data_IF_409146169896
#
_entry.id   IF_409146169896
#
_cell.length_a   1.000
_cell.length_b   1.000
_cell.length_c   1.000
_cell.angle_alpha   90.00
_cell.angle_beta   90.00
_cell.angle_gamma   90.00
#
_symmetry.space_group_name_H-M   'P 1'
#
loop_
_entity.id
_entity.type
_entity.pdbx_description
1 polymer ?
#
# COMPACT_ATOMS: atom_id res chain seq x y z
N UNK A 1 2.52 -18.14 59.20
CA UNK A 1 2.71 -17.32 58.55
C UNK A 1 3.83 -16.94 57.94
N UNK A 2 3.40 -16.80 56.38
CA UNK A 2 4.28 -16.57 55.72
C UNK A 2 5.40 -15.56 55.56
N UNK A 3 6.29 -15.77 55.57
CA UNK A 3 7.55 -14.88 55.69
C UNK A 3 7.05 -13.58 54.74
N UNK A 4 7.21 -12.32 54.80
CA UNK A 4 6.82 -10.86 54.19
C UNK A 4 8.14 -11.47 52.59
N UNK A 5 9.26 -11.84 52.89
CA UNK A 5 10.62 -12.49 52.13
C UNK A 5 9.76 -13.28 50.86
N UNK A 6 9.16 -14.22 51.05
CA UNK A 6 8.51 -15.02 50.23
C UNK A 6 7.52 -14.26 49.29
N UNK A 7 6.90 -13.68 49.87
CA UNK A 7 5.62 -12.74 48.91
C UNK A 7 6.56 -11.68 48.22
N UNK A 8 7.50 -11.05 48.60
CA UNK A 8 8.62 -10.39 47.57
C UNK A 8 8.80 -11.36 46.49
N UNK A 9 9.76 -12.42 46.79
CA UNK A 9 9.92 -13.27 45.50
C UNK A 9 8.99 -13.86 44.80
N UNK A 10 7.74 -13.92 45.24
CA UNK A 10 6.76 -14.55 44.60
C UNK A 10 6.16 -13.33 43.12
N UNK A 11 5.91 -12.26 43.98
CA UNK A 11 5.71 -11.15 43.47
C UNK A 11 6.60 -10.41 42.45
N UNK A 12 8.09 -10.59 42.61
CA UNK A 12 8.90 -10.53 41.92
C UNK A 12 9.01 -11.56 40.33
N UNK A 13 8.56 -12.82 40.67
CA UNK A 13 8.50 -13.35 39.47
C UNK A 13 7.33 -12.91 38.38
N UNK A 14 6.33 -12.83 39.40
CA UNK A 14 5.08 -12.37 38.18
C UNK A 14 5.86 -11.23 37.61
N UNK A 15 6.22 -10.25 37.65
CA UNK A 15 6.80 -9.14 36.53
C UNK A 15 7.34 -9.58 35.95
N UNK A 16 8.20 -10.25 35.81
CA UNK A 16 9.19 -11.09 34.52
C UNK A 16 8.39 -11.35 33.45
N UNK A 17 6.62 -12.04 33.73
CA UNK A 17 6.50 -12.37 32.61
C UNK A 17 5.87 -11.98 31.96
N UNK A 18 5.72 -10.53 31.92
CA UNK A 18 4.75 -9.54 30.83
C UNK A 18 5.96 -8.96 29.76
N UNK A 19 6.73 -9.56 29.17
CA UNK A 19 8.19 -8.96 28.63
C UNK A 19 7.85 -9.96 27.41
N UNK A 20 7.05 -10.40 26.79
CA UNK A 20 6.84 -11.59 25.12
C UNK A 20 5.62 -10.34 24.51
N UNK A 21 6.37 -9.30 24.14
CA UNK A 21 6.25 -8.60 23.40
C UNK A 21 6.21 -9.47 22.20
N UNK A 22 4.42 -9.27 21.60
CA UNK A 22 4.19 -10.08 20.75
C UNK A 22 5.28 -9.18 19.32
N UNK A 23 5.99 -9.54 19.17
CA UNK A 23 6.81 -9.51 17.80
C UNK A 23 5.98 -9.85 17.04
N UNK A 24 5.09 -9.15 16.43
CA UNK A 24 3.91 -9.95 15.16
C UNK A 24 5.16 -10.22 13.89
N UNK A 25 5.42 -11.25 13.95
CA UNK A 25 6.26 -11.75 13.02
C UNK A 25 5.24 -10.69 11.33
N UNK A 26 5.90 -9.64 10.88
CA UNK A 26 5.47 -9.58 9.82
C UNK A 26 5.86 -10.73 9.04
N UNK A 27 4.88 -11.46 8.46
CA UNK A 27 4.70 -12.52 7.67
C UNK A 27 5.80 -11.56 6.15
N UNK A 28 6.63 -12.02 5.89
CA UNK A 28 7.10 -11.91 4.31
C UNK A 28 5.94 -11.62 3.15
N UNK A 29 5.30 -10.67 3.67
CA UNK A 29 4.01 -10.54 2.36
C UNK A 29 4.72 -9.82 1.29
N UNK A 30 4.56 -10.95 0.10
CA UNK A 30 4.97 -10.51 -0.86
C UNK A 30 4.11 -9.59 -1.69
N UNK A 31 4.49 -8.70 -2.46
CA UNK A 31 4.23 -7.59 -3.30
C UNK A 31 3.04 -8.49 -4.08
N UNK A 32 3.55 -9.24 -4.76
CA UNK A 32 2.55 -10.47 -5.68
C UNK A 32 1.36 -10.54 -4.73
N UNK A 33 1.63 -11.07 -4.05
CA UNK A 33 0.36 -11.50 -3.16
C UNK A 33 -0.77 -10.13 -2.48
N UNK A 34 0.34 -8.96 -2.36
CA UNK A 34 -1.20 -7.60 -2.12
C UNK A 34 -1.75 -7.63 -3.32
N UNK A 35 -0.89 -7.43 -4.64
CA UNK A 35 -1.88 -7.00 -5.73
C UNK A 35 -3.03 -8.14 -6.34
N UNK A 36 -2.21 -9.20 -5.90
CA UNK A 36 -3.60 -10.61 -6.54
C UNK A 36 -4.56 -10.46 -5.68
N UNK A 37 -4.67 -9.52 -4.45
CA UNK A 37 -6.13 -9.46 -3.08
C UNK A 37 -6.57 -8.12 -3.96
N UNK A 38 -5.78 -7.40 -4.23
CA UNK A 38 -6.68 -6.10 -5.43
C UNK A 38 -7.29 -6.50 -6.64
N UNK A 39 -6.61 -7.60 -7.45
CA UNK A 39 -7.45 -7.86 -8.77
C UNK A 39 -8.67 -8.03 -8.54
N UNK A 40 -9.55 -7.53 -10.00
CA UNK A 40 -10.41 -7.55 -10.34
C UNK A 40 -11.51 -6.40 -9.01
N UNK A 41 -10.79 -5.86 -8.00
CA UNK A 41 -11.63 -5.28 -6.86
C UNK A 41 -11.30 -3.65 -6.96
N UNK A 42 -10.04 -3.44 -7.19
CA UNK A 42 -9.15 -1.95 -7.07
C UNK A 42 -8.52 -2.12 -8.26
N UNK A 43 -8.27 -1.12 -8.83
CA UNK A 43 -7.40 -0.33 -9.53
C UNK A 43 -6.04 0.66 -8.52
N UNK A 44 -4.54 0.31 -8.73
CA UNK A 44 -3.62 0.36 -7.83
C UNK A 44 -2.87 1.36 -8.19
N UNK A 45 -3.03 2.27 -7.59
CA UNK A 45 -1.57 3.59 -7.58
C UNK A 45 -0.69 3.19 -6.62
N UNK A 46 0.42 2.32 -7.53
CA UNK A 46 1.57 1.80 -6.56
C UNK A 46 2.74 2.97 -6.50
N UNK A 47 3.09 2.83 -5.30
CA UNK A 47 4.24 4.05 -5.21
C UNK A 47 5.24 3.09 -4.51
N UNK A 48 6.83 3.27 -4.83
CA UNK A 48 7.72 2.51 -4.53
C UNK A 48 9.02 3.53 -4.64
N UNK A 49 9.61 3.59 -3.23
CA UNK A 49 10.45 4.16 -2.82
C UNK A 49 11.57 3.83 -2.35
N UNK A 50 12.97 4.45 -1.94
CA UNK A 50 13.72 3.80 -1.61
C UNK A 50 14.00 5.05 0.57
N UNK A 51 12.79 6.19 0.52
CA UNK A 51 12.90 6.89 1.05
C UNK A 51 11.68 7.32 1.37
N UNK A 52 11.29 7.79 2.55
CA UNK A 52 9.86 7.84 2.97
C UNK A 52 9.29 9.41 2.85
N UNK A 53 10.50 10.62 2.75
CA UNK A 53 9.73 11.60 2.84
C UNK A 53 10.44 12.51 1.52
N UNK A 54 10.17 12.04 0.12
CA UNK A 54 10.47 12.42 -0.76
C UNK A 54 9.63 13.18 -1.61
N UNK A 55 10.09 14.16 -2.48
CA UNK A 55 9.25 15.37 -3.21
C UNK A 55 7.91 14.40 -3.83
N UNK A 56 8.53 13.30 -3.96
CA UNK A 56 7.29 12.43 -4.91
C UNK A 56 6.46 12.09 -4.22
N UNK A 57 6.75 11.28 -2.95
CA UNK A 57 5.88 10.64 -1.92
C UNK A 57 4.76 12.08 -1.64
N UNK A 58 5.08 13.24 -1.45
CA UNK A 58 4.42 14.30 -0.84
C UNK A 58 3.85 14.74 -1.76
N UNK A 59 4.16 14.68 -3.16
CA UNK A 59 3.11 14.98 -4.41
C UNK A 59 2.12 14.14 -4.60
N UNK A 60 2.20 12.51 -4.60
CA UNK A 60 1.11 11.40 -4.52
C UNK A 60 0.38 11.55 -3.50
N UNK A 61 1.01 12.21 -2.14
CA UNK A 61 -0.46 12.24 -0.97
C UNK A 61 -1.46 13.67 -1.28
N UNK A 62 -0.36 14.47 -1.66
CA UNK A 62 -1.35 15.57 -1.94
C UNK A 62 -2.44 15.21 -3.29
N UNK A 63 -2.44 14.88 -3.92
CA UNK A 63 -2.94 14.40 -5.61
C UNK A 63 -3.75 13.33 -5.16
N UNK A 64 -3.94 12.75 -3.90
CA UNK A 64 -4.55 11.49 -3.31
C UNK A 64 -5.69 12.48 -2.25
N UNK A 65 -4.82 13.23 -1.96
CA UNK A 65 -5.91 14.12 -0.79
C UNK A 65 -7.44 14.91 -1.50
N UNK A 66 -6.16 15.63 -2.11
CA UNK A 66 -7.33 16.76 -3.05
C UNK A 66 -7.89 16.02 -4.26
N UNK A 67 -7.62 15.04 -4.70
CA UNK A 67 -8.58 14.01 -6.04
C UNK A 67 -9.16 13.06 -5.55
N UNK A 68 -9.64 12.87 -4.26
CA UNK A 68 -10.34 11.89 -3.41
C UNK A 68 -11.42 11.44 -3.82
N UNK A 69 -12.32 12.22 -4.32
CA UNK A 69 -13.36 12.18 -4.96
C UNK A 69 -13.92 11.23 -6.24
N UNK A 70 -12.60 11.85 -6.99
CA UNK A 70 -12.78 11.20 -8.10
C UNK A 70 -11.70 10.21 -8.43
N UNK A 71 -10.56 9.57 -7.30
CA UNK A 71 -10.19 8.38 -7.22
C UNK A 71 -11.31 7.47 -6.58
N UNK A 72 -11.88 7.73 -5.91
CA UNK A 72 -13.16 6.92 -5.22
C UNK A 72 -13.93 6.78 -6.51
N UNK A 73 -14.64 7.24 -7.54
CA UNK A 73 -15.35 7.01 -8.65
C UNK A 73 -14.42 6.05 -9.22
N UNK A 74 -12.97 6.29 -9.47
CA UNK A 74 -12.16 4.99 -10.25
C UNK A 74 -11.70 3.57 -9.73
N UNK A 75 -12.56 3.40 -8.31
CA UNK A 75 -11.97 2.60 -7.49
C UNK A 75 -10.35 2.50 -7.62
N UNK A 76 -9.70 3.36 -7.35
CA UNK A 76 -8.21 3.59 -6.91
C UNK A 76 -8.07 3.79 -5.86
N UNK A 77 -7.04 2.86 -5.24
CA UNK A 77 -6.58 2.78 -4.11
C UNK A 77 -4.66 3.27 -4.07
N UNK A 78 -4.05 3.76 -3.35
CA UNK A 78 -2.81 4.16 -2.79
C UNK A 78 -2.01 3.05 -2.48
N UNK A 79 -0.97 2.34 -3.06
CA UNK A 79 -0.72 1.49 -1.89
C UNK A 79 1.34 2.08 -2.05
N UNK A 80 1.54 2.62 -1.32
CA UNK A 80 2.91 2.63 -1.00
C UNK A 80 3.87 1.93 -0.11
N UNK A 81 5.14 1.31 -1.04
CA UNK A 81 6.42 0.52 -0.41
C UNK A 81 7.39 1.19 -0.53
N UNK A 82 7.98 1.16 0.56
CA UNK A 82 9.88 1.14 0.86
C UNK A 82 10.41 -0.10 0.48
N UNK A 83 11.44 0.39 -0.06
CA UNK A 83 12.19 -0.72 -0.60
C UNK A 83 13.13 -1.86 0.63
N UNK A 84 13.55 -1.13 1.50
CA UNK A 84 13.92 -1.86 2.68
C UNK A 84 12.98 -2.44 4.26
N UNK A 85 11.69 -2.13 3.34
CA UNK A 85 10.75 -2.92 4.45
C UNK A 85 10.30 -4.38 4.91
N UNK A 86 11.26 -4.72 3.91
CA UNK A 86 10.94 -6.43 4.24
C UNK A 86 10.15 -6.91 3.25
N UNK A 87 9.26 -6.05 2.52
CA UNK A 87 8.50 -6.39 1.20
C UNK A 87 9.48 -7.62 0.36
N UNK A 88 9.25 -8.67 0.00
CA UNK A 88 9.75 -9.50 -0.84
C UNK A 88 9.09 -9.27 -2.33
N UNK A 89 9.64 -7.44 -2.70
CA UNK A 89 9.66 -7.55 -4.11
C UNK A 89 10.27 -8.07 -5.18
N UNK A 90 11.19 -8.91 -4.84
CA UNK A 90 11.86 -9.82 -5.40
C UNK A 90 11.14 -10.95 -6.68
N UNK A 91 9.65 -11.27 -6.18
CA UNK A 91 9.13 -12.34 -7.45
C UNK A 91 8.92 -11.56 -7.83
N UNK A 92 8.44 -10.12 -8.03
CA UNK A 92 8.16 -9.48 -9.69
C UNK A 92 9.09 -8.85 -10.22
N UNK A 93 10.48 -9.54 -10.92
CA UNK A 93 11.60 -8.85 -11.53
C UNK A 93 11.37 -7.58 -12.33
N UNK A 94 10.45 -6.74 -12.44
CA UNK A 94 9.65 -5.50 -13.35
C UNK A 94 9.89 -4.37 -11.99
N UNK A 95 9.61 -4.81 -10.88
CA UNK A 95 9.81 -3.78 -9.83
C UNK A 95 11.10 -3.61 -8.71
N UNK A 96 11.95 -4.83 -9.05
CA UNK A 96 12.89 -5.07 -8.24
C UNK A 96 14.01 -3.92 -8.43
N UNK A 97 14.27 -2.91 -9.30
CA UNK A 97 15.30 -2.09 -9.40
C UNK A 97 14.89 -1.08 -10.11
N UNK A 98 13.45 -0.72 -9.92
CA UNK A 98 13.02 0.93 -10.47
C UNK A 98 11.85 1.17 -8.94
N UNK A 99 12.32 2.57 -8.60
CA UNK A 99 11.67 3.26 -7.88
C UNK A 99 10.52 4.07 -9.01
N UNK A 100 9.83 4.38 -8.13
CA UNK A 100 8.67 4.98 -9.03
C UNK A 100 6.96 5.02 -8.80
N UNK A 101 6.34 5.63 -9.93
CA UNK A 101 4.57 5.45 -9.84
C UNK A 101 4.05 4.61 -10.68
N UNK A 102 3.62 3.15 -10.74
CA UNK A 102 2.94 2.35 -11.40
C UNK A 102 1.06 2.22 -11.32
N UNK A 103 1.28 2.42 -12.61
CA UNK A 103 -0.87 2.19 -12.45
C UNK A 103 -0.85 0.85 -12.95
N UNK A 104 -1.48 0.52 -11.74
CA UNK A 104 -2.08 -1.11 -12.37
C UNK A 104 -3.59 -1.28 -12.35
N UNK A 105 -4.26 -2.00 -13.34
CA UNK A 105 -5.49 -1.96 -13.85
C UNK A 105 -6.35 -3.13 -13.21
N UNK A 106 -7.61 -3.36 -13.05
CA UNK A 106 -8.13 -4.58 -12.47
C UNK A 106 -7.63 -5.21 -13.12
N UNK A 107 -7.32 -5.66 -14.21
CA UNK A 107 -6.73 -7.05 -14.06
C UNK A 107 -5.03 -7.77 -13.97
N UNK A 108 -4.73 -7.11 -12.91
CA UNK A 108 -3.45 -6.98 -12.61
C UNK A 108 -2.14 -6.73 -13.10
N UNK A 109 -2.33 -5.97 -14.65
CA UNK A 109 -1.70 -5.33 -15.11
C UNK A 109 -1.08 -4.12 -15.56
N UNK A 110 -0.13 -3.68 -15.57
CA UNK A 110 0.85 -2.65 -15.29
C UNK A 110 0.11 -1.64 -16.89
N UNK A 111 -0.51 -0.81 -16.73
CA UNK A 111 -0.97 0.33 -17.41
C UNK A 111 -0.24 1.66 -17.75
N UNK A 112 0.63 2.13 -16.50
CA UNK A 112 1.98 3.32 -16.72
C UNK A 112 2.75 2.92 -15.94
N UNK A 113 3.97 3.68 -16.01
CA UNK A 113 4.70 3.82 -15.20
C UNK A 113 5.33 4.78 -15.54
N UNK A 114 6.04 5.67 -14.02
CA UNK A 114 6.81 7.26 -14.60
C UNK A 114 8.05 6.81 -13.01
N UNK A 115 9.08 7.75 -13.15
CA UNK A 115 10.08 7.47 -12.47
C UNK A 115 9.29 9.13 -11.33
N UNK A 116 8.73 10.09 -11.94
CA UNK A 116 8.61 11.15 -11.73
C UNK A 116 6.81 11.12 -11.39
N UNK A 117 6.35 12.38 -11.31
CA UNK A 117 5.02 13.05 -10.91
C UNK A 117 4.20 12.92 -12.36
N UNK A 118 4.82 12.79 -13.19
CA UNK A 118 3.97 13.07 -14.73
C UNK A 118 2.57 12.68 -14.80
N UNK A 119 2.73 10.99 -14.27
CA UNK A 119 1.81 10.35 -14.54
C UNK A 119 0.40 10.43 -13.92
N UNK A 120 1.04 11.48 -12.84
CA UNK A 120 -0.38 11.65 -12.25
C UNK A 120 -1.73 13.24 -12.90
N UNK A 121 -0.62 13.87 -13.64
CA UNK A 121 -1.37 15.04 -14.41
C UNK A 121 -2.53 13.89 -15.22
N UNK A 122 -2.49 13.19 -16.02
CA UNK A 122 -2.94 12.19 -16.82
C UNK A 122 -3.44 10.90 -16.59
N UNK A 123 -4.05 10.51 -15.20
CA UNK A 123 -3.88 9.42 -14.51
C UNK A 123 -5.46 8.96 -14.33
N UNK A 124 -6.28 9.87 -14.31
CA UNK A 124 -7.42 9.60 -14.23
C UNK A 124 -7.77 9.67 -16.01
N UNK A 125 -7.78 9.93 -16.97
CA UNK A 125 -8.11 9.74 -18.42
C UNK A 125 -7.39 8.72 -19.02
N UNK A 126 -5.89 8.06 -18.18
CA UNK A 126 -5.78 7.31 -18.76
C UNK A 126 -6.79 5.81 -17.95
N UNK A 127 -7.23 5.90 -16.93
CA UNK A 127 -8.12 5.17 -16.35
C UNK A 127 -9.87 5.25 -17.41
N UNK A 128 -10.12 6.46 -17.42
CA UNK A 128 -11.12 6.73 -17.88
C UNK A 128 -11.30 6.28 -19.51
N UNK A 129 -10.04 6.04 -20.53
CA UNK A 129 -9.88 5.08 -21.15
C UNK A 129 -9.90 3.62 -21.28
N UNK A 130 -9.55 3.57 -20.23
CA UNK A 130 -9.77 1.35 -19.78
C UNK A 130 -10.69 1.23 -20.46
N UNK A 131 -11.21 -0.22 -21.38
CA UNK A 131 -12.47 -0.66 -21.60
C UNK A 131 -13.41 -0.78 -20.39
N UNK A 132 -12.54 -1.64 -19.19
CA UNK A 132 -13.69 -1.12 -18.18
C UNK A 132 -14.54 -0.58 -17.66
N UNK A 133 -13.59 0.52 -17.58
CA UNK A 133 -14.26 1.73 -16.89
C UNK A 133 -14.62 2.37 -17.97
N UNK A 134 -15.01 2.40 -19.58
CA UNK A 134 -16.61 2.76 -19.79
C UNK A 134 -17.37 1.75 -19.82
N UNK A 135 -17.13 0.54 -19.43
CA UNK A 135 -18.50 -0.03 -18.97
C UNK A 135 -19.25 0.58 -17.40
N UNK A 136 -18.48 0.99 -16.54
CA UNK A 136 -18.44 1.59 -15.35
C UNK A 136 -19.51 2.41 -15.54
N UNK A 137 -19.07 3.63 -16.81
CA UNK A 137 -19.64 5.04 -16.63
C UNK A 137 -20.74 5.13 -17.77
N UNK A 138 -21.21 3.69 -18.29
CA UNK A 138 -22.30 3.43 -18.73
C UNK A 138 -23.49 3.06 -17.36
N UNK A 139 -23.05 2.66 -16.47
CA UNK A 139 -23.89 2.09 -15.48
C UNK A 139 -24.16 3.08 -14.12
N UNK A 140 -23.27 4.11 -14.14
CA UNK A 140 -23.06 5.05 -12.75
C UNK A 140 -22.81 6.65 -13.53
N UNK A 141 -24.04 7.20 -12.73
CA UNK A 141 -23.94 8.48 -12.62
C UNK A 141 -22.25 9.10 -11.68
N UNK A 142 -21.64 10.04 -12.69
CA UNK A 142 -20.55 10.53 -11.95
C UNK A 142 -21.13 11.70 -10.77
N UNK A 143 -20.43 11.33 -9.71
CA UNK A 143 -21.00 12.03 -8.50
C UNK A 143 -20.41 13.19 -7.97
N UNK A 144 -18.78 13.31 -8.84
CA UNK A 144 -17.79 13.92 -9.07
C UNK A 144 -17.85 15.24 -9.98
#
# INVERSE_FOLDING_TARGET
MISLKYFLIIFSLLLTSVSWCNQTRFNNISLHNILENYKWKKRILLLITKEENTVLVNQVNKFFITQKCKNDERNLELLKIKKDNGYHINRISYFKNKSGIWLIGYDGNIKGYTEDNTLLSNLHNLIDNMPIRKEELKETKKNC
#
